data_IF_664590067500
#
_entry.id   IF_664590067500
#
_cell.length_a   1.000
_cell.length_b   1.000
_cell.length_c   1.000
_cell.angle_alpha   90.00
_cell.angle_beta   90.00
_cell.angle_gamma   90.00
#
_symmetry.space_group_name_H-M   'P 1'
#
loop_
_entity.id
_entity.type
_entity.pdbx_description
1 polymer ?
#
# COMPACT_ATOMS: atom_id res chain seq x y z
N UNK A 1 -12.44 -63.99 28.35
CA UNK A 1 -11.42 -62.84 27.86
C UNK A 1 -12.08 -61.21 27.66
N UNK A 2 -11.48 -60.27 28.52
CA UNK A 2 -11.75 -59.02 28.44
C UNK A 2 -11.02 -58.37 27.45
N UNK A 3 -12.54 -57.44 26.26
CA UNK A 3 -12.05 -57.18 24.82
C UNK A 3 -11.76 -55.66 25.52
N UNK A 4 -10.58 -55.26 25.37
CA UNK A 4 -9.63 -54.13 25.49
C UNK A 4 -10.40 -53.21 24.13
N UNK A 5 -11.37 -52.23 24.58
CA UNK A 5 -11.67 -51.02 24.04
C UNK A 5 -10.75 -49.81 23.67
N UNK A 6 -10.00 -49.89 22.72
CA UNK A 6 -8.87 -48.80 22.03
C UNK A 6 -10.02 -47.76 22.84
N UNK A 7 -9.38 -46.45 23.20
CA UNK A 7 -9.56 -45.45 22.91
C UNK A 7 -8.69 -44.74 22.38
N UNK A 8 -10.07 -44.31 20.70
CA UNK A 8 -8.85 -43.38 20.04
C UNK A 8 -8.71 -42.06 20.58
N UNK A 9 -7.38 -42.09 20.11
CA UNK A 9 -6.39 -41.01 20.49
C UNK A 9 -7.37 -39.61 19.65
N UNK A 10 -7.00 -38.61 19.74
CA UNK A 10 -7.90 -37.25 19.60
C UNK A 10 -7.07 -37.14 18.30
N UNK A 11 -7.70 -37.26 17.08
CA UNK A 11 -6.60 -36.88 16.10
C UNK A 11 -6.09 -35.33 16.05
N UNK A 12 -4.40 -35.57 16.02
CA UNK A 12 -3.71 -34.13 16.07
C UNK A 12 -3.48 -33.61 14.89
N UNK A 13 -3.87 -33.94 13.94
CA UNK A 13 -4.00 -33.40 12.91
C UNK A 13 -4.38 -32.49 11.87
N UNK A 14 -4.63 -31.40 13.66
CA UNK A 14 -4.58 -29.88 13.19
C UNK A 14 -3.33 -28.97 12.34
N UNK A 15 -3.40 -28.65 11.12
CA UNK A 15 -2.28 -28.04 11.22
C UNK A 15 -1.67 -27.21 11.78
N UNK A 16 -0.32 -27.29 11.95
CA UNK A 16 0.41 -26.62 13.05
C UNK A 16 -0.04 -24.99 12.67
N UNK A 17 -0.51 -24.10 13.54
CA UNK A 17 -0.94 -22.94 13.23
C UNK A 17 0.58 -22.04 12.91
N UNK A 18 0.66 -21.21 11.73
CA UNK A 18 2.10 -20.26 11.46
C UNK A 18 2.75 -19.86 12.71
N UNK A 19 3.92 -19.45 13.32
CA UNK A 19 4.22 -18.81 14.08
C UNK A 19 3.81 -17.49 13.94
N UNK A 20 3.66 -16.96 12.89
CA UNK A 20 2.72 -15.64 12.65
C UNK A 20 1.31 -15.28 12.66
N UNK A 21 0.49 -16.76 13.22
CA UNK A 21 -0.81 -16.32 13.62
C UNK A 21 -1.19 -15.67 14.41
N UNK A 22 -2.23 -14.41 14.58
CA UNK A 22 -2.38 -13.53 14.93
C UNK A 22 -4.14 -13.75 15.09
N UNK A 23 -4.66 -14.02 16.27
CA UNK A 23 -6.13 -14.21 16.02
C UNK A 23 -6.42 -13.30 17.58
N UNK A 24 -7.69 -12.51 17.11
CA UNK A 24 -8.49 -11.20 17.92
C UNK A 24 -8.90 -11.56 18.90
N UNK A 25 -9.05 -11.65 20.45
CA UNK A 25 -9.94 -11.73 21.48
C UNK A 25 -9.94 -10.87 22.44
N UNK A 26 -11.09 -10.10 22.37
CA UNK A 26 -11.45 -9.49 23.57
C UNK A 26 -10.14 -8.48 23.43
N UNK A 27 -10.12 -7.60 22.45
CA UNK A 27 -9.33 -6.44 21.71
C UNK A 27 -7.46 -6.90 21.91
N UNK A 28 -7.19 -8.22 22.07
CA UNK A 28 -5.69 -8.69 22.38
C UNK A 28 -5.32 -9.34 21.07
N UNK A 29 -5.03 -9.06 20.85
CA UNK A 29 -4.07 -10.13 19.65
C UNK A 29 -3.08 -11.74 20.44
N UNK A 30 -3.33 -12.63 19.99
CA UNK A 30 -3.02 -13.97 20.47
C UNK A 30 -2.26 -14.70 19.33
N UNK A 31 -1.08 -15.50 19.77
CA UNK A 31 -0.28 -16.07 18.81
C UNK A 31 -0.90 -17.61 18.86
N UNK A 32 -0.25 -18.63 17.96
CA UNK A 32 -0.73 -19.90 18.20
C UNK A 32 -0.47 -20.66 19.51
N UNK A 33 0.59 -19.88 20.66
CA UNK A 33 0.49 -20.82 22.06
C UNK A 33 -0.35 -20.44 22.79
N UNK A 34 -1.52 -19.39 22.32
CA UNK A 34 -2.27 -18.29 23.71
C UNK A 34 -1.96 -17.28 23.94
N UNK A 35 -0.70 -16.62 24.04
CA UNK A 35 0.18 -16.11 24.46
C UNK A 35 -0.38 -14.58 23.83
N UNK A 36 -0.52 -13.31 24.69
CA UNK A 36 -0.56 -12.29 23.71
C UNK A 36 0.25 -11.29 23.51
N UNK A 37 -0.04 -11.03 22.52
CA UNK A 37 1.31 -10.48 21.60
C UNK A 37 1.16 -9.12 21.40
N UNK A 38 1.89 -8.21 21.57
CA UNK A 38 2.10 -6.92 21.67
C UNK A 38 2.35 -6.53 20.19
N UNK A 39 2.22 -5.69 19.42
CA UNK A 39 3.08 -5.44 18.39
C UNK A 39 3.50 -3.66 18.65
N UNK A 40 4.89 -3.71 18.34
CA UNK A 40 5.35 -3.18 18.33
C UNK A 40 6.41 -2.90 17.24
N UNK A 41 5.91 -1.32 16.37
CA UNK A 41 6.48 -1.11 14.98
C UNK A 41 6.73 0.46 14.69
N UNK A 42 7.61 0.30 13.56
CA UNK A 42 7.47 1.53 12.69
C UNK A 42 6.80 1.27 11.39
N UNK A 43 6.09 2.67 10.55
CA UNK A 43 6.10 2.54 9.38
C UNK A 43 7.29 2.27 8.17
N UNK A 44 7.03 1.83 7.37
CA UNK A 44 7.97 1.20 5.88
C UNK A 44 7.58 1.45 4.71
N UNK A 45 7.69 2.76 4.14
CA UNK A 45 7.64 3.15 2.90
C UNK A 45 7.34 4.89 2.80
N UNK A 46 8.58 5.73 3.69
CA UNK A 46 8.48 7.26 2.49
C UNK A 46 8.79 6.97 1.69
N UNK A 47 9.97 6.40 0.89
CA UNK A 47 10.39 6.22 -0.37
C UNK A 47 9.39 5.21 -1.02
N UNK A 48 8.72 4.73 -0.75
CA UNK A 48 7.38 4.03 -1.42
C UNK A 48 5.86 4.43 -2.37
N UNK A 49 6.21 5.79 -1.82
CA UNK A 49 5.50 7.25 -1.90
C UNK A 49 5.56 7.14 -3.78
N UNK A 50 6.84 7.22 -4.39
CA UNK A 50 7.11 7.00 -5.56
C UNK A 50 8.06 6.19 -6.19
N UNK A 51 7.69 6.26 -7.91
CA UNK A 51 8.78 5.50 -8.26
C UNK A 51 10.27 5.11 -8.05
N UNK A 52 10.89 4.41 -8.41
CA UNK A 52 12.36 4.12 -7.89
C UNK A 52 13.15 4.35 -9.23
N UNK A 53 12.47 4.59 -10.19
CA UNK A 53 13.05 4.99 -11.54
C UNK A 53 11.76 5.00 -12.80
N UNK A 54 12.28 5.67 -13.85
CA UNK A 54 11.71 5.59 -15.46
C UNK A 54 12.09 4.69 -15.90
N UNK A 55 11.27 4.16 -16.68
CA UNK A 55 11.76 2.72 -17.94
C UNK A 55 11.82 3.27 -18.96
N UNK A 56 12.59 2.79 -20.07
CA UNK A 56 12.94 3.45 -21.72
C UNK A 56 11.71 3.36 -22.21
N UNK A 57 10.62 3.03 -21.59
CA UNK A 57 9.36 3.16 -22.67
C UNK A 57 8.60 4.36 -21.85
N UNK A 58 9.12 5.47 -21.25
CA UNK A 58 7.62 5.58 -20.38
C UNK A 58 7.17 5.33 -19.21
N UNK A 59 7.35 4.37 -18.78
CA UNK A 59 6.55 3.75 -17.79
C UNK A 59 7.59 4.35 -16.69
N UNK A 60 7.03 3.50 -15.11
CA UNK A 60 7.44 3.71 -14.25
C UNK A 60 7.50 2.44 -13.70
N UNK A 61 8.94 1.98 -12.36
CA UNK A 61 8.88 0.71 -11.59
C UNK A 61 9.21 1.12 -10.13
N UNK A 62 8.40 0.14 -9.36
CA UNK A 62 8.85 0.49 -8.02
C UNK A 62 9.65 -0.57 -7.13
N UNK A 63 10.12 -1.27 -8.53
CA UNK A 63 10.90 -2.47 -7.11
C UNK A 63 11.73 -1.81 -6.91
N UNK A 64 12.73 -2.18 -5.78
CA UNK A 64 13.51 -1.59 -4.38
C UNK A 64 13.00 -0.54 -4.47
N UNK A 65 11.52 -0.29 -3.98
CA UNK A 65 11.52 0.58 -2.93
C UNK A 65 10.27 -0.28 -1.67
N UNK A 66 11.02 -0.35 -0.62
CA UNK A 66 11.52 1.30 -0.09
C UNK A 66 13.22 0.84 -0.22
N UNK A 67 13.29 -0.14 0.12
CA UNK A 67 15.35 -0.24 -0.53
C UNK A 67 15.01 -1.45 -1.70
N UNK A 68 17.05 -1.63 -2.07
CA UNK A 68 17.06 -2.73 -2.71
C UNK A 68 17.13 -4.14 -2.09
N UNK A 69 16.78 -4.83 -2.36
CA UNK A 69 17.10 -6.41 -1.93
C UNK A 69 17.91 -6.72 -0.85
N UNK A 70 18.99 -6.54 -1.88
CA UNK A 70 20.74 -6.93 -1.05
C UNK A 70 20.53 -5.76 0.61
N UNK A 71 19.83 -4.79 0.31
CA UNK A 71 19.72 -4.10 1.96
C UNK A 71 19.02 -4.66 2.59
N UNK A 72 18.00 -5.04 2.47
CA UNK A 72 16.71 -6.31 3.30
C UNK A 72 17.13 -6.50 4.73
N UNK A 73 17.95 -7.16 4.92
CA UNK A 73 18.78 -8.20 5.83
C UNK A 73 19.47 -7.04 7.05
N UNK A 74 20.50 -5.59 6.46
CA UNK A 74 20.50 -4.67 7.37
C UNK A 74 19.08 -4.22 7.70
N UNK A 75 18.29 -3.49 7.10
CA UNK A 75 17.12 -2.77 7.55
C UNK A 75 16.07 -3.64 8.47
N UNK A 76 16.52 -5.03 8.42
CA UNK A 76 15.17 -5.62 9.23
C UNK A 76 16.16 -6.39 10.88
N UNK A 77 17.08 -6.21 10.60
CA UNK A 77 18.53 -6.49 11.21
C UNK A 77 18.43 -6.11 12.50
N UNK A 78 18.36 -4.58 11.80
CA UNK A 78 18.75 -3.42 12.76
C UNK A 78 16.87 -2.88 13.66
N UNK A 79 16.25 -3.24 12.64
CA UNK A 79 14.87 -3.12 13.15
C UNK A 79 14.49 -4.16 14.53
N UNK A 80 15.31 -5.36 14.47
CA UNK A 80 14.93 -6.45 15.17
C UNK A 80 15.98 -6.06 16.63
N UNK A 81 16.91 -5.42 16.53
CA UNK A 81 17.60 -5.32 17.70
C UNK A 81 17.28 -3.71 18.15
N UNK A 82 16.79 -3.06 17.77
CA UNK A 82 15.80 -1.83 18.67
C UNK A 82 14.23 -2.43 19.31
N UNK A 83 14.18 -3.64 18.82
CA UNK A 83 13.31 -4.78 19.76
C UNK A 83 11.59 -4.40 19.17
N UNK A 84 12.12 -4.07 17.43
CA UNK A 84 10.16 -4.15 16.96
C UNK A 84 10.31 -5.52 16.38
N UNK A 85 8.72 -5.73 16.47
CA UNK A 85 8.45 -6.69 16.01
C UNK A 85 7.12 -6.69 14.96
N UNK A 86 7.28 -5.54 14.06
CA UNK A 86 5.99 -4.98 13.74
C UNK A 86 5.97 -3.74 12.73
N UNK A 87 5.67 -4.05 11.11
CA UNK A 87 6.12 -3.15 10.21
C UNK A 87 4.82 -2.48 9.79
N UNK A 88 4.59 -1.49 9.66
CA UNK A 88 3.45 -0.58 8.58
C UNK A 88 3.96 -0.80 7.29
N UNK A 89 3.68 -2.01 6.44
CA UNK A 89 4.27 -1.92 4.99
C UNK A 89 3.51 -0.92 4.16
N UNK A 90 3.74 0.27 3.71
CA UNK A 90 2.76 0.75 2.66
C UNK A 90 3.64 0.36 1.34
N UNK A 91 2.19 0.23 0.93
CA UNK A 91 2.01 -0.13 -0.65
C UNK A 91 1.20 1.00 -1.59
N UNK A 92 1.54 1.24 -2.55
CA UNK A 92 0.47 2.28 -3.37
C UNK A 92 -0.39 1.27 -4.41
N UNK A 93 -1.76 1.82 -4.81
CA UNK A 93 -1.90 1.41 -6.11
C UNK A 93 -1.26 1.51 -7.06
N UNK A 94 -0.94 2.23 -7.28
CA UNK A 94 0.22 2.68 -8.96
C UNK A 94 1.58 1.96 -8.61
N UNK A 95 1.86 1.20 -7.52
CA UNK A 95 2.92 0.25 -7.27
C UNK A 95 2.71 -1.18 -8.04
N UNK A 96 1.21 -1.10 -7.59
CA UNK A 96 0.96 -2.80 -8.24
C UNK A 96 0.42 -2.67 -9.79
N UNK A 97 -0.63 -1.46 -10.16
CA UNK A 97 -1.15 -1.10 -11.08
C UNK A 97 -1.07 -0.31 -12.01
N UNK A 98 0.36 0.42 -12.40
CA UNK A 98 0.30 1.85 -12.91
C UNK A 98 0.27 1.88 -14.54
N UNK A 99 0.28 0.67 -15.14
CA UNK A 99 0.16 0.68 -16.55
C UNK A 99 -1.50 0.56 -17.05
N UNK A 100 -2.63 0.30 -16.06
CA UNK A 100 -3.47 0.46 -16.51
C UNK A 100 -4.82 -0.48 -16.22
N UNK A 101 -5.50 -0.58 -16.23
CA UNK A 101 -6.54 -1.23 -15.04
C UNK A 101 -6.32 -2.65 -15.63
N UNK A 102 -6.30 -3.67 -14.63
CA UNK A 102 -6.34 -4.91 -14.68
C UNK A 102 -4.74 -5.84 -14.87
N UNK A 103 -3.82 -4.31 -15.39
CA UNK A 103 -2.51 -4.54 -15.59
C UNK A 103 -1.43 -4.89 -14.68
N UNK A 104 -1.59 -5.89 -13.29
CA UNK A 104 -0.23 -5.99 -12.35
C UNK A 104 0.85 -5.65 -12.79
N UNK A 105 1.76 -5.32 -12.06
CA UNK A 105 2.77 -5.24 -11.79
C UNK A 105 3.68 -6.71 -11.17
N UNK A 106 3.89 -7.63 -11.93
CA UNK A 106 4.46 -8.55 -11.76
C UNK A 106 5.96 -8.93 -11.01
N UNK A 107 6.44 -8.14 -11.81
CA UNK A 107 7.93 -7.60 -11.01
C UNK A 107 7.59 -7.06 -9.70
N UNK A 108 7.59 -6.03 -9.58
CA UNK A 108 6.85 -5.46 -8.30
C UNK A 108 6.35 -6.50 -7.44
N UNK A 109 5.65 -7.19 -7.44
CA UNK A 109 4.89 -8.04 -6.35
C UNK A 109 5.60 -9.19 -6.45
N UNK A 110 6.28 -10.05 -7.40
CA UNK A 110 7.69 -10.46 -7.28
C UNK A 110 9.06 -10.19 -6.04
N UNK A 111 8.88 -8.83 -6.36
CA UNK A 111 10.28 -8.07 -5.05
C UNK A 111 9.15 -8.14 -4.09
N UNK A 112 7.65 -7.49 -3.91
CA UNK A 112 7.48 -7.60 -2.73
C UNK A 112 7.63 -9.07 -1.72
N UNK A 113 7.00 -9.79 -2.29
CA UNK A 113 6.98 -11.40 -1.90
C UNK A 113 8.41 -11.50 -1.60
N UNK A 114 9.76 -11.30 -2.41
CA UNK A 114 10.82 -11.59 -1.76
C UNK A 114 11.19 -10.60 -0.70
N UNK A 115 10.47 -9.24 -0.19
CA UNK A 115 11.20 -8.37 0.62
C UNK A 115 10.51 -9.39 2.37
N UNK A 116 9.19 -9.91 2.01
CA UNK A 116 8.40 -10.64 2.98
C UNK A 116 8.53 -11.40 3.58
N UNK A 117 9.36 -12.61 2.35
CA UNK A 117 10.32 -13.60 2.98
C UNK A 117 11.21 -13.17 3.56
N UNK A 118 12.22 -11.91 3.45
CA UNK A 118 13.68 -11.77 4.36
C UNK A 118 12.88 -11.27 5.76
N UNK A 119 11.67 -10.34 5.79
CA UNK A 119 11.55 -9.96 7.05
C UNK A 119 10.87 -10.92 7.96
N UNK A 120 10.65 -12.20 7.26
CA UNK A 120 10.02 -13.41 8.01
C UNK A 120 11.06 -13.74 8.84
N UNK A 121 12.35 -13.61 8.19
CA UNK A 121 13.38 -14.17 9.11
C UNK A 121 14.10 -13.89 10.24
N UNK A 122 13.42 -12.44 10.05
CA UNK A 122 13.56 -11.82 11.45
C UNK A 122 12.80 -11.39 12.58
N UNK A 123 11.56 -12.40 12.08
CA UNK A 123 10.25 -12.71 13.06
C UNK A 123 9.46 -11.27 13.22
N UNK A 124 9.28 -10.20 11.69
CA UNK A 124 8.89 -9.11 11.49
C UNK A 124 7.36 -9.90 11.23
N UNK A 125 5.87 -9.30 11.93
CA UNK A 125 4.66 -8.96 11.77
C UNK A 125 4.52 -7.94 10.64
N UNK A 126 4.04 -8.17 9.11
CA UNK A 126 3.57 -7.00 8.69
C UNK A 126 2.23 -6.44 8.44
N UNK A 127 1.98 -5.67 8.61
CA UNK A 127 0.60 -4.84 7.98
C UNK A 127 0.68 -4.66 6.85
N UNK A 128 0.50 -4.55 5.57
CA UNK A 128 0.27 -4.07 4.22
C UNK A 128 -0.87 -3.01 4.73
N UNK A 129 -0.20 -2.16 4.34
CA UNK A 129 -1.14 -0.86 4.34
C UNK A 129 -1.40 -0.28 2.74
N UNK A 130 -2.51 0.19 2.22
CA UNK A 130 -2.73 0.37 0.57
C UNK A 130 -2.49 1.83 0.77
N UNK A 131 -1.64 2.72 0.89
CA UNK A 131 -1.51 4.10 0.97
C UNK A 131 -1.70 4.97 0.17
N UNK A 132 -2.61 5.82 0.62
CA UNK A 132 -2.39 7.21 -0.32
C UNK A 132 -2.78 8.37 0.43
N UNK A 133 -1.99 9.43 -0.13
CA UNK A 133 -2.14 10.71 0.60
C UNK A 133 -2.74 11.75 -0.53
N UNK A 134 -3.45 12.46 -0.35
CA UNK A 134 -4.53 13.04 -1.62
C UNK A 134 -4.11 12.56 -3.02
N UNK A 135 -4.83 11.72 -2.92
CA UNK A 135 -5.73 10.22 -3.98
C UNK A 135 -4.40 9.44 -4.76
N UNK A 136 -3.26 11.02 -5.27
CA UNK A 136 -2.33 10.44 -6.06
C UNK A 136 -1.42 11.49 -6.48
N UNK A 137 0.05 11.27 -6.99
CA UNK A 137 1.28 11.94 -7.04
C UNK A 137 1.17 13.03 -8.11
N UNK A 138 0.36 12.85 -8.98
CA UNK A 138 -0.33 13.52 -9.80
C UNK A 138 -1.24 14.83 -9.28
N UNK A 139 -1.90 14.50 -8.26
CA UNK A 139 -2.55 15.93 -7.20
C UNK A 139 -2.09 15.54 -6.24
N UNK A 140 -0.63 16.12 -5.94
CA UNK A 140 0.71 16.39 -4.74
C UNK A 140 0.51 15.40 -3.63
N UNK A 141 0.04 14.31 -3.86
CA UNK A 141 0.20 12.78 -2.64
C UNK A 141 1.15 11.67 -3.37
N UNK A 142 0.15 10.56 -2.95
CA UNK A 142 0.62 9.22 -3.80
C UNK A 142 -1.18 8.66 -3.71
N UNK A 143 -0.71 7.25 -3.95
CA UNK A 143 -1.68 5.84 -4.29
C UNK A 143 -1.72 6.02 -5.34
N UNK A 144 -3.01 6.35 -5.94
CA UNK A 144 -3.87 6.03 -7.02
C UNK A 144 -2.68 6.54 -8.32
N UNK A 145 -2.69 4.90 -9.34
CA UNK A 145 -1.80 5.43 -10.55
C UNK A 145 -2.52 6.50 -11.78
N UNK A 146 -1.94 7.20 -12.69
CA UNK A 146 -2.20 8.18 -13.62
C UNK A 146 -3.25 7.85 -14.54
N UNK A 147 -3.72 6.98 -14.51
CA UNK A 147 -4.59 5.93 -15.28
C UNK A 147 -6.18 6.68 -15.04
N UNK A 148 -6.39 6.59 -13.45
CA UNK A 148 -7.65 6.81 -12.79
C UNK A 148 -8.27 8.02 -13.27
N UNK A 149 -7.20 8.86 -12.97
CA UNK A 149 -7.43 10.32 -13.43
C UNK A 149 -7.88 10.89 -14.89
N UNK A 150 -6.91 10.31 -16.25
CA UNK A 150 -7.15 10.36 -17.29
C UNK A 150 -8.48 9.82 -17.88
N UNK A 151 -8.70 8.52 -17.32
CA UNK A 151 -10.15 7.63 -17.70
C UNK A 151 -11.23 8.79 -17.60
N UNK A 152 -11.02 9.85 -16.48
CA UNK A 152 -12.24 10.34 -15.89
C UNK A 152 -12.27 11.99 -16.61
N UNK A 153 -11.25 11.70 -17.71
CA UNK A 153 -11.00 13.46 -18.50
C UNK A 153 -10.16 14.44 -17.70
N UNK A 154 -9.75 13.93 -16.61
CA UNK A 154 -8.77 14.93 -16.20
C UNK A 154 -7.45 15.21 -16.91
N UNK A 155 -6.42 16.22 -17.09
CA UNK A 155 -5.53 16.07 -17.02
C UNK A 155 -4.68 16.61 -16.90
N UNK A 156 -3.64 16.15 -15.82
CA UNK A 156 -2.45 16.43 -14.89
C UNK A 156 -1.76 17.41 -15.67
N UNK A 157 -1.55 17.98 -16.77
CA UNK A 157 -0.31 19.16 -17.02
C UNK A 157 -1.14 20.16 -17.15
N UNK A 158 -2.64 20.21 -17.16
CA UNK A 158 -3.05 21.89 -16.78
C UNK A 158 -3.18 22.19 -15.56
N UNK A 159 -3.11 21.10 -14.28
CA UNK A 159 -3.31 21.14 -12.92
C UNK A 159 -2.30 22.00 -12.21
N UNK A 160 -1.64 22.65 -12.85
CA UNK A 160 -0.78 23.79 -12.12
C UNK A 160 -1.44 25.30 -12.57
N UNK A 161 -1.57 25.46 -13.72
CA UNK A 161 -2.51 26.52 -14.53
C UNK A 161 -4.00 26.38 -14.05
N UNK A 162 -4.45 25.49 -13.73
CA UNK A 162 -6.07 25.62 -13.50
C UNK A 162 -6.16 25.70 -11.77
N UNK A 163 -4.82 25.62 -10.96
CA UNK A 163 -4.62 25.24 -9.59
C UNK A 163 -5.43 24.03 -9.13
N UNK A 164 -5.77 23.10 -10.37
CA UNK A 164 -6.50 21.83 -9.23
C UNK A 164 -6.06 21.20 -8.66
N UNK A 165 -4.19 20.87 -8.60
CA UNK A 165 -3.36 20.57 -7.67
C UNK A 165 -2.43 21.35 -7.57
N UNK A 166 -1.75 21.03 -6.50
CA UNK A 166 -0.60 21.52 -5.71
C UNK A 166 0.61 20.45 -5.99
N UNK A 167 1.26 20.36 -7.05
CA UNK A 167 2.52 19.71 -7.13
C UNK A 167 3.60 20.18 -7.03
N UNK A 168 4.81 19.10 -6.18
CA UNK A 168 6.54 19.96 -6.38
C UNK A 168 6.55 19.85 -7.78
N UNK A 169 6.65 18.90 -8.43
CA UNK A 169 6.89 18.84 -9.73
C UNK A 169 6.78 19.69 -10.97
N UNK A 170 5.24 20.48 -10.76
CA UNK A 170 4.26 21.64 -11.68
C UNK A 170 4.49 22.79 -10.54
N UNK A 171 5.23 22.90 -9.67
CA UNK A 171 5.27 24.45 -8.72
C UNK A 171 6.03 25.11 -9.66
N UNK A 172 6.94 25.31 -10.74
CA UNK A 172 7.69 25.93 -11.78
C UNK A 172 8.65 26.97 -10.71
N UNK A 173 9.07 26.84 -9.70
CA UNK A 173 9.48 27.87 -8.79
C UNK A 173 10.89 26.35 -8.45
N UNK A 174 11.88 27.28 -7.72
CA UNK A 174 13.11 26.35 -7.15
C UNK A 174 12.24 25.46 -6.32
N UNK A 175 12.60 24.28 -5.95
CA UNK A 175 12.43 23.02 -5.25
C UNK A 175 12.23 23.46 -3.63
N UNK A 176 13.08 23.88 -3.45
CA UNK A 176 13.56 24.64 -2.12
C UNK A 176 12.65 25.39 -1.69
N UNK A 177 11.71 26.43 -2.81
CA UNK A 177 10.72 27.20 -2.24
C UNK A 177 9.33 26.52 -2.01
N UNK A 178 9.36 25.59 -2.26
CA UNK A 178 7.66 24.59 -2.40
C UNK A 178 7.60 24.81 -0.57
N UNK A 179 6.13 25.36 -0.48
CA UNK A 179 6.38 25.38 1.20
C UNK A 179 6.13 23.97 1.73
N UNK A 180 6.40 24.24 2.97
CA UNK A 180 6.57 22.66 3.79
C UNK A 180 5.02 22.13 4.33
N UNK A 181 5.02 21.00 3.84
CA UNK A 181 3.38 20.62 4.71
C UNK A 181 2.71 20.99 4.04
N UNK A 182 2.33 21.74 2.79
CA UNK A 182 1.36 22.26 1.75
C UNK A 182 0.81 21.21 1.43
N UNK A 183 1.14 20.05 1.22
CA UNK A 183 0.25 19.21 0.32
C UNK A 183 -0.99 18.42 0.67
N UNK A 184 -1.23 18.61 1.83
CA UNK A 184 -3.00 18.66 2.44
C UNK A 184 -3.76 19.39 1.99
N UNK A 185 -3.32 20.72 1.51
CA UNK A 185 -4.33 21.29 1.00
C UNK A 185 -4.50 20.77 -0.39
N UNK A 186 -4.21 20.22 -0.89
CA UNK A 186 -4.84 19.06 -1.91
C UNK A 186 -5.97 18.25 -1.58
N UNK A 187 -6.77 17.99 -0.56
CA UNK A 187 -7.34 17.43 -0.25
C UNK A 187 -8.98 18.01 -0.63
N UNK A 188 -8.98 19.48 -0.92
CA UNK A 188 -9.90 20.24 -1.09
C UNK A 188 -9.50 21.07 -2.01
N UNK A 189 -8.46 20.50 -3.17
CA UNK A 189 -8.11 20.84 -4.80
C UNK A 189 -9.32 20.41 -5.23
N UNK A 190 -9.38 20.68 -6.05
CA UNK A 190 -10.72 20.19 -7.27
C UNK A 190 -10.38 18.45 -7.96
N UNK A 191 -9.02 18.67 -8.14
CA UNK A 191 -8.72 16.92 -8.63
C UNK A 191 -9.16 16.45 -8.14
N UNK A 192 -8.11 16.17 -6.43
CA UNK A 192 -8.25 15.23 -5.70
C UNK A 192 -9.71 15.02 -4.67
N UNK A 193 -10.21 16.51 -5.05
CA UNK A 193 -11.57 16.31 -4.46
C UNK A 193 -12.53 15.78 -5.05
N UNK A 194 -12.73 15.61 -6.44
CA UNK A 194 -13.38 15.12 -7.65
C UNK A 194 -13.28 13.72 -7.37
N UNK A 195 -12.09 13.24 -7.79
CA UNK A 195 -11.48 11.65 -7.23
C UNK A 195 -12.07 10.59 -6.39
N UNK A 196 -11.86 11.67 -5.19
CA UNK A 196 -12.81 10.88 -3.51
C UNK A 196 -14.13 11.40 -3.76
N UNK A 197 -14.67 12.19 -4.63
CA UNK A 197 -15.97 12.37 -4.04
C UNK A 197 -16.80 11.28 -5.58
N UNK A 198 -15.87 11.30 -6.67
CA UNK A 198 -17.26 10.13 -7.42
C UNK A 198 -16.55 8.73 -6.93
N UNK A 199 -15.04 8.28 -6.36
CA UNK A 199 -14.76 6.84 -5.32
C UNK A 199 -15.88 7.05 -4.45
N UNK A 200 -15.95 7.24 -3.92
CA UNK A 200 -16.87 6.53 -2.65
C UNK A 200 -18.15 7.27 -2.54
N UNK A 201 -18.79 7.98 -3.21
CA UNK A 201 -19.60 8.54 -3.52
C UNK A 201 -20.93 8.91 -4.88
N UNK A 202 -19.77 8.57 -5.81
CA UNK A 202 -20.41 8.59 -7.44
C UNK A 202 -21.77 8.34 -7.94
N UNK A 203 -22.32 6.86 -7.41
CA UNK A 203 -23.55 6.64 -7.57
C UNK A 203 -24.69 7.58 -7.05
N UNK A 204 -24.47 7.96 -6.18
CA UNK A 204 -25.13 9.19 -5.48
C UNK A 204 -25.41 10.41 -6.30
N UNK A 205 -24.37 11.01 -6.44
CA UNK A 205 -23.69 12.20 -6.28
C UNK A 205 -23.77 12.76 -8.11
N UNK A 206 -23.11 11.70 -9.02
CA UNK A 206 -22.30 11.27 -10.21
C UNK A 206 -22.70 10.45 -11.06
N UNK A 207 -24.42 9.79 -11.09
CA UNK A 207 -24.34 8.25 -11.46
C UNK A 207 -24.35 8.24 -12.98
N UNK A 208 -24.27 9.73 -14.23
CA UNK A 208 -23.41 9.28 -15.16
C UNK A 208 -22.28 9.17 -15.50
N UNK A 209 -21.65 9.39 -14.60
CA UNK A 209 -19.92 9.30 -14.70
C UNK A 209 -19.44 7.73 -14.31
N UNK A 210 -19.19 7.57 -15.49
CA UNK A 210 -19.03 6.08 -16.31
C UNK A 210 -17.34 6.20 -16.08
N UNK A 211 -16.67 4.91 -15.68
CA UNK A 211 -15.57 4.62 -15.61
C UNK A 211 -15.39 3.02 -16.39
N UNK A 212 -14.90 2.75 -18.13
CA UNK A 212 -15.14 2.06 -18.61
C UNK A 212 -16.70 1.17 -19.06
N UNK A 213 -17.31 2.33 -18.65
CA UNK A 213 -18.66 1.79 -19.06
C UNK A 213 -20.02 1.45 -17.99
N UNK A 214 -18.64 1.41 -16.37
CA UNK A 214 -19.32 0.93 -14.91
C UNK A 214 -18.89 2.34 -14.29
N UNK A 215 -20.08 2.40 -13.07
CA UNK A 215 -20.18 3.44 -12.25
C UNK A 215 -18.84 3.40 -11.43
N UNK A 216 -18.20 4.49 -11.05
CA UNK A 216 -16.90 4.83 -10.56
C UNK A 216 -16.69 4.37 -9.77
N UNK A 217 -17.51 4.76 -8.17
CA UNK A 217 -17.59 3.99 -7.12
C UNK A 217 -17.40 2.29 -6.82
N UNK A 218 -18.19 1.82 -8.48
CA UNK A 218 -18.62 0.22 -8.30
C UNK A 218 -17.28 -0.42 -9.02
N UNK A 219 -16.63 0.04 -10.12
CA UNK A 219 -15.25 -0.47 -10.75
C UNK A 219 -14.05 -0.77 -9.65
#
# INVERSE_FOLDING_TARGET
MPIAVEVDSPDTDAPSKSPFHLELRDGNFFDADGRVVMLKGVNLGGSTKTPSAMVKDGGVTFVNRPFPLDQADEHFSRLQRWGFNCLRFLITWEAIEHAGPGVYDQDYLAYLRQVLLIARKYNMYIYIDPHQDAWSRWTGGDGAPLWTLLDLGLNPENFAITKAALCQDTYGGKPEDFPKMIWPTNFFKFACATMATLFWAGNKIAPGVLMHGEPVQDF
#
